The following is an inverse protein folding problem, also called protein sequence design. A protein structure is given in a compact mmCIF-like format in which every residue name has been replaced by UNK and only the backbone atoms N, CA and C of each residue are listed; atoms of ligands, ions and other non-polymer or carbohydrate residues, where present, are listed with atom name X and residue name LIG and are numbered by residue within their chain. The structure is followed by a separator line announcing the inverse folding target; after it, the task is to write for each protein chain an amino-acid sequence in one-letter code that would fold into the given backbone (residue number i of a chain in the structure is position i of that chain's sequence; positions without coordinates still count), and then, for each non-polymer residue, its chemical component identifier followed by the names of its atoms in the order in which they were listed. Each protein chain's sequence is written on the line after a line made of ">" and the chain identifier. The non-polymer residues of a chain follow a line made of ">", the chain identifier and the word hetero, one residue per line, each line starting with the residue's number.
data_IF_012448674516
#
_entry.id   IF_012448674516
#
_cell.length_a   1.000
_cell.length_b   1.000
_cell.length_c   1.000
_cell.angle_alpha   90.00
_cell.angle_beta   90.00
_cell.angle_gamma   90.00
#
_symmetry.space_group_name_H-M   'P 1'
#
loop_
_entity.id
_entity.type
_entity.pdbx_description
1 polymer ?
#
# COMPACT_ATOMS: atom_id res chain seq x y z
N UNK A 1 -21.17 12.43 1.95
CA UNK A 1 -20.50 12.45 1.66
C UNK A 1 -19.25 11.45 1.27
N UNK A 2 -19.50 11.35 0.18
CA UNK A 2 -18.70 9.74 -0.60
C UNK A 2 -17.74 10.20 -0.76
N UNK A 3 -16.54 9.02 -0.08
CA UNK A 3 -15.04 9.43 -0.69
C UNK A 3 -14.33 7.92 -0.61
N UNK A 4 -15.05 6.95 -0.98
CA UNK A 4 -14.24 6.40 -2.34
C UNK A 4 -13.02 5.74 -1.51
N UNK A 5 -13.40 4.61 -1.93
CA UNK A 5 -12.66 3.10 -2.61
C UNK A 5 -11.76 2.92 -1.23
N UNK A 6 -12.15 1.80 -0.58
CA UNK A 6 -11.47 1.15 -0.11
C UNK A 6 -11.24 -0.27 -1.39
N UNK A 7 -10.26 -0.02 -1.75
CA UNK A 7 -9.74 -0.93 -2.86
C UNK A 7 -9.44 -2.41 -2.30
N UNK A 8 -9.87 -3.11 -3.27
CA UNK A 8 -10.31 -4.83 -2.40
C UNK A 8 -8.95 -5.85 -2.77
N UNK A 9 -8.73 -6.30 -1.36
CA UNK A 9 -7.70 -7.38 -1.30
C UNK A 9 -7.28 -7.84 -2.67
N UNK A 10 -6.05 -8.36 -3.11
CA UNK A 10 -5.11 -9.64 -3.29
C UNK A 10 -4.10 -9.70 -3.31
N UNK A 11 -3.64 -11.37 -2.47
CA UNK A 11 -2.12 -11.52 -2.38
C UNK A 11 -2.21 -12.46 -3.65
N UNK A 12 -0.88 -12.68 -3.88
CA UNK A 12 -0.30 -13.65 -3.13
C UNK A 12 1.40 -13.75 -3.86
N UNK A 13 1.59 -13.30 -2.46
CA UNK A 13 2.37 -13.39 -1.49
C UNK A 13 2.59 -13.18 -0.02
N UNK A 14 3.49 -13.83 0.83
CA UNK A 14 2.72 -13.93 2.37
C UNK A 14 3.58 -12.63 2.70
N UNK A 15 3.16 -11.28 2.36
CA UNK A 15 3.33 -10.39 2.60
C UNK A 15 3.38 -9.19 2.13
N UNK A 16 2.71 -8.16 2.57
CA UNK A 16 2.18 -6.98 2.33
C UNK A 16 2.51 -5.48 2.63
N UNK A 17 2.73 -4.97 1.71
CA UNK A 17 3.47 -3.25 2.30
C UNK A 17 2.58 -2.27 2.56
N UNK A 18 3.17 -1.01 3.14
CA UNK A 18 2.38 0.04 4.09
C UNK A 18 2.93 0.88 3.79
N UNK A 19 2.52 2.27 3.20
CA UNK A 19 3.64 3.74 3.01
C UNK A 19 3.33 3.98 4.73
N UNK A 20 4.36 4.47 4.68
CA UNK A 20 5.00 5.21 5.65
C UNK A 20 4.10 6.10 6.61
N UNK A 21 4.32 7.37 5.18
CA UNK A 21 3.46 8.44 5.34
C UNK A 21 2.27 8.86 5.44
N UNK A 22 1.02 7.82 4.57
CA UNK A 22 -0.29 7.84 5.01
C UNK A 22 -0.84 6.32 4.91
N UNK A 23 -0.35 5.66 5.09
CA UNK A 23 -0.64 4.18 5.68
C UNK A 23 -1.66 3.71 4.87
N UNK A 24 -1.20 3.98 3.64
CA UNK A 24 -2.07 3.03 2.39
C UNK A 24 -1.37 1.81 2.01
N UNK A 25 -2.11 0.98 1.72
CA UNK A 25 -1.42 -0.34 1.43
C UNK A 25 -0.97 0.08 0.20
N UNK A 26 0.32 -0.69 -0.23
CA UNK A 26 1.19 -0.71 -1.38
C UNK A 26 1.00 -1.54 -2.19
N UNK A 27 0.81 -1.66 -3.56
CA UNK A 27 0.80 -3.63 -4.22
C UNK A 27 2.22 -3.54 -4.53
N UNK A 28 2.85 -2.19 -5.15
CA UNK A 28 3.97 -2.50 -5.73
C UNK A 28 5.13 -1.50 -4.61
N UNK A 29 6.09 -2.07 -3.95
CA UNK A 29 6.47 -1.31 -3.19
C UNK A 29 7.99 -0.72 -3.96
N UNK A 30 7.80 -1.12 -4.93
CA UNK A 30 9.33 -0.40 -6.18
C UNK A 30 8.74 0.30 -6.55
N UNK A 31 7.77 1.00 -7.37
CA UNK A 31 7.05 1.75 -7.61
C UNK A 31 6.97 3.15 -6.56
N UNK A 32 6.85 2.81 -5.10
CA UNK A 32 6.46 3.77 -3.98
C UNK A 32 4.84 4.06 -4.10
N UNK A 33 4.46 4.45 -3.36
CA UNK A 33 3.00 5.22 -2.72
C UNK A 33 2.13 5.61 -3.84
N UNK A 34 1.39 5.10 -4.48
CA UNK A 34 0.22 5.58 -5.65
C UNK A 34 -0.46 6.80 -5.12
N UNK A 35 -0.85 6.56 -3.83
CA UNK A 35 -1.69 7.75 -2.99
C UNK A 35 -1.06 8.94 -2.62
N UNK A 36 0.24 8.70 -2.13
CA UNK A 36 1.05 10.29 -2.08
C UNK A 36 2.27 10.47 -2.11
N UNK A 37 2.58 10.12 -3.72
CA UNK A 37 3.90 9.64 -3.85
C UNK A 37 5.37 9.54 -3.19
N UNK A 38 4.73 9.20 -2.16
CA UNK A 38 5.92 8.68 -1.22
C UNK A 38 6.84 7.33 -1.57
N UNK A 39 8.64 7.36 -1.23
CA UNK A 39 8.91 5.80 -1.51
C UNK A 39 8.98 5.59 -0.26
N UNK A 40 8.71 5.75 0.73
CA UNK A 40 8.59 5.52 2.02
C UNK A 40 7.50 4.23 2.41
N UNK A 41 8.43 3.35 2.19
CA UNK A 41 6.91 2.17 2.17
C UNK A 41 8.06 1.08 3.21
N UNK A 42 7.12 0.59 3.95
CA UNK A 42 7.54 -0.82 4.54
C UNK A 42 6.73 -1.73 4.13
N UNK A 43 7.60 -3.01 4.45
CA UNK A 43 7.18 -4.60 3.93
C UNK A 43 6.98 -5.45 5.20
N UNK A 44 6.06 -6.23 5.21
CA UNK A 44 5.97 -7.29 6.27
C UNK A 44 6.19 -8.73 5.32
N UNK A 45 6.72 -9.54 5.85
CA UNK A 45 6.83 -10.47 5.62
C UNK A 45 5.74 -11.34 6.56
N UNK A 46 4.65 -12.52 6.39
CA UNK A 46 3.93 -13.02 7.06
C UNK A 46 4.69 -14.75 7.59
#
# INVERSE_FOLDING_TARGET
>A
MFDRLRAVFRAPGTGFAECRRCGSNVDDPTAGCATCGSTEVAEYDL
#
